data_IF_704735497090
#
_entry.id   IF_704735497090
#
_cell.length_a   1.000
_cell.length_b   1.000
_cell.length_c   1.000
_cell.angle_alpha   90.00
_cell.angle_beta   90.00
_cell.angle_gamma   90.00
#
_symmetry.space_group_name_H-M   'P 1'
#
loop_
_entity.id
_entity.type
_entity.pdbx_description
1 polymer ?
#
# COMPACT_ATOMS: atom_id res chain seq x y z
N UNK A 1 10.42 8.00 -5.45
CA UNK A 1 8.87 6.83 -5.82
C UNK A 1 7.72 7.55 -5.99
N UNK A 2 6.41 6.74 -6.46
CA UNK A 2 5.58 7.27 -6.59
C UNK A 2 4.29 6.38 -6.10
N UNK A 3 3.75 7.37 -5.70
CA UNK A 3 2.29 7.11 -5.30
C UNK A 3 0.93 7.55 -5.77
N UNK A 4 -0.33 6.50 -5.24
CA UNK A 4 -1.60 6.84 -6.30
C UNK A 4 -2.30 6.89 -5.31
N UNK A 5 -3.42 7.35 -4.69
CA UNK A 5 -4.29 7.36 -3.93
C UNK A 5 -5.49 7.44 -4.51
N UNK A 6 -6.71 6.46 -5.00
CA UNK A 6 -7.70 5.68 -4.93
C UNK A 6 -8.81 6.84 -4.72
N UNK A 7 -9.02 7.37 -3.11
CA UNK A 7 -9.83 8.03 -2.65
C UNK A 7 -9.54 9.77 -2.75
N UNK A 8 -8.46 10.06 -3.09
CA UNK A 8 -8.10 11.36 -2.86
C UNK A 8 -7.49 11.78 -4.38
N UNK A 9 -7.38 11.00 -5.21
CA UNK A 9 -7.00 11.15 -6.51
C UNK A 9 -5.45 11.62 -6.25
N UNK A 10 -4.91 11.73 -5.22
CA UNK A 10 -3.58 11.87 -5.16
C UNK A 10 -2.48 11.40 -5.79
N UNK A 11 -1.52 11.59 -6.86
CA UNK A 11 -0.72 11.31 -7.58
C UNK A 11 1.05 12.16 -7.42
N UNK A 12 1.52 11.25 -7.06
CA UNK A 12 3.05 12.44 -6.57
C UNK A 12 3.81 12.18 -7.86
N UNK A 13 3.94 13.62 -8.81
CA UNK A 13 4.71 13.82 -9.61
C UNK A 13 6.28 14.35 -9.37
N UNK A 14 7.21 13.84 -9.63
CA UNK A 14 8.30 14.41 -9.05
C UNK A 14 8.19 14.87 -7.70
N UNK A 15 8.81 16.63 -7.61
CA UNK A 15 8.41 16.62 -6.11
C UNK A 15 7.01 17.60 -5.80
N UNK A 16 5.85 17.57 -6.48
CA UNK A 16 4.22 17.78 -6.39
C UNK A 16 3.50 16.81 -5.82
N UNK A 17 2.40 17.13 -5.87
CA UNK A 17 1.28 16.07 -5.87
C UNK A 17 0.23 16.72 -6.43
N UNK A 18 -0.51 16.02 -7.44
CA UNK A 18 -1.18 16.30 -8.77
C UNK A 18 -2.35 15.49 -8.04
N UNK A 19 -3.81 16.49 -7.88
CA UNK A 19 -5.15 16.02 -7.76
C UNK A 19 -5.59 14.88 -8.93
N UNK A 20 -5.49 14.22 -9.71
CA UNK A 20 -5.98 13.44 -11.05
C UNK A 20 -7.38 13.97 -11.30
N UNK A 21 -8.48 13.46 -10.20
CA UNK A 21 -10.18 13.74 -10.50
C UNK A 21 -10.29 15.38 -11.18
N UNK A 22 -9.51 16.48 -10.36
CA UNK A 22 -9.40 17.54 -10.49
C UNK A 22 -8.88 18.19 -11.89
N UNK A 23 -7.98 17.19 -11.91
CA UNK A 23 -6.80 17.43 -13.49
C UNK A 23 -7.24 17.11 -14.81
N UNK A 24 -8.06 15.71 -14.31
CA UNK A 24 -8.47 15.40 -15.79
C UNK A 24 -10.19 15.87 -15.61
N UNK A 25 -10.95 15.98 -14.47
CA UNK A 25 -12.56 16.11 -14.46
C UNK A 25 -13.39 15.41 -15.22
N UNK A 26 -14.38 15.55 -16.10
CA UNK A 26 -15.14 14.64 -16.96
C UNK A 26 -14.27 13.38 -17.48
N UNK A 27 -13.00 13.62 -17.73
CA UNK A 27 -12.46 13.05 -18.55
C UNK A 27 -11.64 11.40 -17.79
N UNK A 28 -12.11 11.53 -16.37
CA UNK A 28 -11.38 10.56 -15.25
C UNK A 28 -12.06 8.91 -16.26
N UNK A 29 -12.96 9.22 -16.95
CA UNK A 29 -13.45 7.58 -17.07
C UNK A 29 -12.72 7.30 -18.59
N UNK A 30 -11.68 8.05 -18.73
CA UNK A 30 -10.64 7.32 -20.36
C UNK A 30 -8.98 7.23 -18.85
N UNK A 31 -9.35 7.36 -17.75
CA UNK A 31 -8.48 6.51 -17.41
C UNK A 31 -8.69 5.53 -16.13
N UNK A 32 -10.04 5.76 -15.50
CA UNK A 32 -10.41 4.58 -14.98
C UNK A 32 -11.92 4.31 -15.13
N UNK A 33 -12.42 3.16 -14.67
CA UNK A 33 -14.05 2.54 -15.26
C UNK A 33 -14.74 2.11 -13.86
N UNK A 34 -15.62 2.24 -14.01
CA UNK A 34 -16.38 1.85 -12.93
C UNK A 34 -15.98 0.58 -12.56
N UNK A 35 -15.62 -0.42 -13.36
CA UNK A 35 -15.34 -1.73 -13.59
C UNK A 35 -13.90 -1.80 -12.63
N UNK A 36 -13.27 -0.99 -12.64
CA UNK A 36 -11.92 -1.06 -11.82
C UNK A 36 -11.89 -0.51 -10.63
N UNK A 37 -12.87 -0.08 -10.20
CA UNK A 37 -13.41 0.66 -8.67
C UNK A 37 -14.61 -0.68 -8.23
N UNK A 38 -14.68 -1.34 -8.63
CA UNK A 38 -15.58 -2.64 -8.61
C UNK A 38 -14.51 -3.42 -8.06
N UNK A 39 -13.33 -3.78 -9.46
CA UNK A 39 -12.28 -4.73 -8.87
C UNK A 39 -11.45 -4.80 -7.72
N UNK A 40 -11.30 -2.98 -7.60
CA UNK A 40 -10.52 -2.94 -6.16
C UNK A 40 -11.66 -3.17 -4.79
N UNK A 41 -12.88 -2.79 -5.22
CA UNK A 41 -13.54 -2.90 -3.94
C UNK A 41 -13.22 -4.26 -3.44
N UNK A 42 -13.69 -5.32 -4.44
CA UNK A 42 -13.73 -6.77 -4.13
C UNK A 42 -12.34 -7.51 -3.71
N UNK A 43 -11.58 -7.00 -4.20
CA UNK A 43 -10.23 -7.23 -3.66
C UNK A 43 -9.63 -6.98 -2.67
N UNK A 44 -10.24 -5.81 -1.63
CA UNK A 44 -10.20 -5.37 -0.86
C UNK A 44 -10.72 -5.67 0.22
N UNK A 45 -11.89 -5.97 -0.21
CA UNK A 45 -13.10 -6.94 0.77
C UNK A 45 -12.11 -8.60 0.89
N UNK A 46 -11.62 -8.99 -0.24
CA UNK A 46 -11.24 -10.51 0.05
C UNK A 46 -10.12 -10.35 0.80
N UNK A 47 -9.16 -9.19 0.45
CA UNK A 47 -8.10 -8.83 1.96
C UNK A 47 -8.74 -8.80 3.46
N UNK A 48 -9.81 -7.58 3.45
CA UNK A 48 -10.36 -7.58 4.81
C UNK A 48 -10.77 -8.93 5.68
N UNK A 49 -11.46 -9.64 4.72
CA UNK A 49 -12.02 -10.75 5.15
C UNK A 49 -10.95 -12.47 5.83
N UNK A 50 -10.18 -12.14 4.68
CA UNK A 50 -8.70 -12.91 5.47
C UNK A 50 -7.72 -12.61 6.30
N UNK A 51 -7.88 -11.03 6.72
CA UNK A 51 -7.14 -10.50 8.03
C UNK A 51 -7.73 -10.78 9.39
N UNK A 52 -9.13 -10.74 8.78
CA UNK A 52 -10.18 -11.03 10.14
C UNK A 52 -10.36 -12.82 10.60
N UNK A 53 -9.96 -13.14 9.33
CA UNK A 53 -10.48 -14.93 9.90
C UNK A 53 -8.98 -14.77 10.45
N UNK A 54 -7.68 -14.49 9.67
CA UNK A 54 -6.50 -15.19 10.03
C UNK A 54 -6.10 -14.48 11.79
N UNK A 55 -6.21 -13.16 11.98
CA UNK A 55 -5.78 -12.76 13.28
C UNK A 55 -7.31 -13.25 14.46
N UNK A 56 -8.16 -13.57 13.99
CA UNK A 56 -9.39 -13.86 14.58
C UNK A 56 -10.43 -12.76 15.20
N UNK A 57 -10.14 -11.40 14.53
CA UNK A 57 -10.96 -10.55 14.55
C UNK A 57 -12.07 -10.23 13.82
N UNK A 58 -13.59 -9.45 14.50
CA UNK A 58 -14.68 -9.63 14.02
C UNK A 58 -14.65 -8.55 12.54
N UNK A 59 -14.78 -9.05 11.39
CA UNK A 59 -15.28 -8.37 10.35
C UNK A 59 -15.93 -7.14 10.09
N UNK A 60 -16.96 -7.21 11.35
CA UNK A 60 -17.80 -6.32 11.68
C UNK A 60 -16.84 -4.97 12.19
N UNK A 61 -15.65 -5.24 12.92
CA UNK A 61 -14.92 -4.10 13.66
C UNK A 61 -13.99 -4.27 13.21
N UNK A 62 -13.80 -4.38 11.56
CA UNK A 62 -12.16 -4.44 11.10
C UNK A 62 -12.44 -3.47 10.08
N UNK A 63 -12.19 -2.21 10.19
CA UNK A 63 -12.99 -0.90 8.63
C UNK A 63 -11.44 -0.94 7.86
N UNK A 64 -11.25 -0.45 6.84
CA UNK A 64 -10.55 0.46 5.70
C UNK A 64 -10.33 1.47 6.39
N UNK A 65 -9.29 1.87 6.35
CA UNK A 65 -8.63 3.05 6.89
C UNK A 65 -7.45 4.00 5.92
N UNK A 66 -7.03 5.11 6.14
CA UNK A 66 -6.59 5.91 5.12
C UNK A 66 -5.17 6.21 6.09
N UNK A 67 -3.99 6.24 5.18
CA UNK A 67 -4.15 6.02 3.13
C UNK A 67 -4.06 4.86 2.85
N UNK A 68 -4.69 4.57 2.01
CA UNK A 68 -4.54 3.54 0.88
C UNK A 68 -3.90 3.93 -0.05
N UNK A 69 -2.88 3.28 -1.11
CA UNK A 69 -2.21 3.69 -1.94
C UNK A 69 -1.76 2.83 -2.82
N UNK A 70 -1.63 2.94 -4.33
CA UNK A 70 -0.37 2.35 -5.26
C UNK A 70 1.21 3.22 -4.75
N UNK A 71 2.16 1.86 -5.30
CA UNK A 71 3.13 2.28 -5.18
C UNK A 71 3.85 2.30 -6.53
N UNK A 72 4.71 2.82 -6.98
CA UNK A 72 5.53 2.40 -8.14
C UNK A 72 7.18 2.59 -7.07
N UNK A 73 7.99 2.00 -7.35
CA UNK A 73 9.22 1.95 -7.06
C UNK A 73 10.40 1.70 -7.56
N UNK A 74 11.31 2.50 -8.64
CA UNK A 74 12.30 2.15 -9.16
C UNK A 74 13.79 2.45 -8.43
N UNK A 75 14.95 2.41 -9.46
CA UNK A 75 16.48 2.63 -9.02
C UNK A 75 16.42 3.70 -9.32
N UNK A 76 15.50 5.02 -9.49
CA UNK A 76 15.40 6.43 -9.86
C UNK A 76 15.63 6.62 -8.49
N UNK A 77 17.02 7.88 -8.10
CA UNK A 77 17.66 8.02 -6.96
C UNK A 77 16.72 9.36 -6.55
N UNK A 78 16.43 9.39 -5.42
CA UNK A 78 15.83 10.30 -4.19
C UNK A 78 15.85 11.63 -4.55
N UNK A 79 14.93 12.65 -5.01
CA UNK A 79 15.16 13.72 -4.73
C UNK A 79 14.27 14.82 -3.97
N UNK A 80 13.78 13.93 -3.29
CA UNK A 80 13.20 14.65 -1.60
C UNK A 80 12.97 13.89 -0.59
N UNK A 81 13.09 13.76 0.55
CA UNK A 81 12.88 12.34 1.85
C UNK A 81 11.46 11.82 1.80
N UNK A 82 10.46 12.47 1.07
CA UNK A 82 9.41 11.84 0.79
C UNK A 82 9.84 10.53 -0.73
N UNK A 83 10.63 10.64 -1.15
CA UNK A 83 11.11 9.41 -2.27
C UNK A 83 11.97 8.60 -1.38
N UNK A 84 12.59 8.68 -0.32
CA UNK A 84 13.15 7.96 0.11
C UNK A 84 12.35 6.41 0.99
N UNK A 85 11.92 5.52 0.22
CA UNK A 85 11.02 4.71 0.63
C UNK A 85 11.66 3.26 1.62
N UNK A 86 12.97 3.35 2.01
CA UNK A 86 13.95 2.57 2.10
C UNK A 86 14.07 2.79 3.68
N UNK A 87 13.60 3.16 4.48
CA UNK A 87 13.84 3.61 5.99
C UNK A 87 13.09 2.67 6.55
N UNK A 88 13.68 2.44 8.31
CA UNK A 88 12.62 1.33 8.85
C UNK A 88 11.46 2.14 9.36
N UNK A 89 10.46 1.88 9.64
CA UNK A 89 9.27 2.52 10.32
C UNK A 89 8.39 1.33 10.39
N UNK A 90 7.32 1.69 11.48
CA UNK A 90 6.36 1.19 12.23
C UNK A 90 5.09 1.61 11.76
N UNK A 91 4.09 1.55 10.84
CA UNK A 91 2.69 1.56 10.42
C UNK A 91 2.02 2.69 11.17
N UNK A 92 1.88 1.80 12.32
CA UNK A 92 1.42 2.66 13.24
C UNK A 92 2.15 3.98 14.02
N UNK A 93 2.84 3.87 13.68
CA UNK A 93 3.76 5.14 14.45
C UNK A 93 3.64 6.15 13.28
N UNK A 94 4.05 5.73 11.99
CA UNK A 94 3.93 6.50 10.98
C UNK A 94 2.69 7.24 10.59
N UNK A 95 1.65 6.24 10.82
CA UNK A 95 -0.07 6.81 9.69
C UNK A 95 -1.03 6.83 11.27
N UNK A 96 -0.90 6.61 12.28
CA UNK A 96 -1.63 6.51 13.61
C UNK A 96 -2.87 5.91 13.35
N UNK A 97 -3.47 5.52 12.40
CA UNK A 97 -4.79 4.57 12.04
C UNK A 97 -4.58 3.13 12.01
N UNK A 98 -3.53 2.98 11.59
CA UNK A 98 -3.44 1.58 10.83
C UNK A 98 -3.09 0.62 12.17
N UNK A 99 -4.20 -0.49 12.22
CA UNK A 99 -3.96 -1.57 13.28
C UNK A 99 -3.99 -2.67 12.69
N UNK A 100 -4.42 -2.76 11.14
CA UNK A 100 -3.03 -4.02 10.25
C UNK A 100 -2.79 -3.16 8.73
N UNK A 101 -1.70 -3.52 8.49
CA UNK A 101 -1.23 -3.00 6.66
C UNK A 101 -1.40 -4.74 6.11
N UNK A 102 -1.81 -4.32 4.87
CA UNK A 102 -1.57 -5.36 3.88
C UNK A 102 -0.88 -5.11 2.96
N UNK A 103 0.02 -5.39 2.06
CA UNK A 103 0.34 -5.10 0.81
C UNK A 103 -0.02 -6.29 -0.42
N UNK A 104 -0.34 -5.85 -1.56
CA UNK A 104 -0.24 -6.60 -2.61
C UNK A 104 0.13 -6.46 -3.58
N UNK A 105 1.04 -6.95 -4.14
CA UNK A 105 2.08 -7.35 -4.85
C UNK A 105 1.99 -7.78 -6.34
N UNK A 106 2.10 -6.70 -7.21
CA UNK A 106 1.71 -6.48 -8.69
C UNK A 106 2.93 -6.50 -9.53
N UNK A 107 4.18 -6.86 -9.16
CA UNK A 107 5.23 -7.17 -9.49
C UNK A 107 6.10 -8.34 -9.33
N UNK A 108 6.87 -9.17 -9.82
CA UNK A 108 7.55 -10.16 -9.60
C UNK A 108 9.22 -9.45 -9.20
N UNK A 109 9.59 -10.30 -7.60
CA UNK A 109 11.14 -10.22 -7.61
C UNK A 109 12.04 -10.92 -8.47
N UNK A 110 13.16 -10.93 -9.18
CA UNK A 110 13.78 -10.71 -10.27
C UNK A 110 13.19 -10.94 -11.55
N UNK A 111 12.40 -11.02 -11.73
CA UNK A 111 12.05 -10.49 -12.91
C UNK A 111 11.26 -9.34 -13.70
N UNK A 112 10.26 -8.96 -12.66
CA UNK A 112 10.49 -7.10 -13.07
C UNK A 112 11.10 -6.38 -12.71
N UNK A 113 11.86 -6.81 -11.59
CA UNK A 113 12.51 -5.75 -11.12
C UNK A 113 13.48 -6.58 -9.71
N UNK A 114 14.55 -6.04 -9.54
CA UNK A 114 15.76 -6.64 -8.12
C UNK A 114 15.83 -5.89 -7.29
N UNK A 115 16.51 -6.01 -6.23
CA UNK A 115 16.39 -5.41 -4.69
C UNK A 115 14.50 -5.44 -4.20
N UNK A 116 14.03 -4.16 -3.64
CA UNK A 116 13.00 -4.22 -3.70
C UNK A 116 11.98 -5.41 -2.48
N UNK A 117 12.88 -5.64 -1.89
CA UNK A 117 12.30 -7.01 -1.02
C UNK A 117 11.84 -6.35 0.50
N UNK A 118 10.58 -6.63 0.76
CA UNK A 118 10.01 -6.53 2.51
C UNK A 118 10.90 -6.90 2.97
N UNK A 119 11.12 -6.32 4.15
CA UNK A 119 12.29 -6.85 5.42
C UNK A 119 11.56 -6.38 6.51
N UNK A 120 11.01 -7.48 7.31
CA UNK A 120 11.15 -7.14 8.50
C UNK A 120 12.14 -7.20 9.82
N UNK A 121 12.28 -6.73 10.48
CA UNK A 121 13.70 -6.31 11.29
C UNK A 121 13.39 -6.84 12.49
N UNK A 122 13.44 -8.35 12.98
CA UNK A 122 13.52 -8.91 14.11
C UNK A 122 14.66 -8.86 14.84
N UNK A 123 14.73 -9.17 16.48
CA UNK A 123 15.81 -9.62 17.01
C UNK A 123 16.63 -10.24 17.06
N UNK A 124 16.11 -11.82 16.45
CA UNK A 124 16.69 -12.66 16.35
C UNK A 124 17.51 -12.33 15.36
N UNK A 125 16.49 -12.11 13.78
CA UNK A 125 16.80 -12.11 12.28
C UNK A 125 15.84 -11.76 11.25
N UNK A 126 16.04 -11.03 10.94
CA UNK A 126 15.15 -10.40 9.48
C UNK A 126 14.69 -11.46 8.93
N UNK A 127 13.37 -10.91 8.86
CA UNK A 127 12.56 -11.75 7.62
C UNK A 127 12.39 -10.74 6.54
N UNK A 128 12.36 -12.11 5.53
CA UNK A 128 12.55 -11.23 3.99
C UNK A 128 11.02 -11.76 3.76
N UNK A 129 9.98 -11.03 2.90
CA UNK A 129 9.70 -11.26 1.34
C UNK A 129 9.70 -10.73 0.38
N UNK A 130 10.02 -11.72 -0.54
CA UNK A 130 10.14 -11.90 -2.09
C UNK A 130 8.53 -11.09 -2.53
N UNK A 131 8.42 -9.99 -3.07
CA UNK A 131 7.36 -10.06 -3.93
C UNK A 131 7.28 -10.49 -5.20
N UNK A 132 5.95 -10.91 -5.17
CA UNK A 132 5.17 -11.77 -6.36
C UNK A 132 3.88 -11.17 -7.25
N UNK A 133 3.70 -11.41 -8.36
CA UNK A 133 2.48 -10.54 -8.58
C UNK A 133 1.34 -11.67 -8.25
N UNK A 134 0.19 -11.28 -7.42
CA UNK A 134 -0.83 -11.45 -6.62
C UNK A 134 -0.67 -12.01 -5.24
N UNK A 135 0.58 -12.16 -5.14
CA UNK A 135 0.82 -12.11 -3.46
C UNK A 135 0.29 -10.88 -2.77
N UNK A 136 -0.49 -11.68 -1.64
CA UNK A 136 -0.77 -11.20 -0.16
C UNK A 136 -0.01 -10.78 0.22
N UNK A 137 0.76 -9.63 1.13
CA UNK A 137 1.48 -9.94 2.47
C UNK A 137 0.43 -9.24 3.52
N UNK A 138 0.43 -9.01 5.07
CA UNK A 138 -0.57 -8.60 5.84
C UNK A 138 0.21 -8.92 6.92
N UNK A 139 0.00 -7.75 8.14
CA UNK A 139 0.33 -8.11 9.70
C UNK A 139 -0.10 -6.96 10.03
N UNK A 140 -0.16 -7.16 11.53
CA UNK A 140 -0.18 -6.00 13.00
C UNK A 140 0.53 -4.95 12.63
N UNK A 141 0.37 -3.59 12.63
CA UNK A 141 1.14 -2.45 11.75
C UNK A 141 1.88 -2.03 13.47
N UNK A 142 1.66 -2.58 14.65
CA UNK A 142 2.26 -1.95 15.68
C UNK A 142 4.07 -2.23 15.80
N UNK A 143 4.71 -2.14 16.79
CA UNK A 143 5.63 -1.92 17.06
C UNK A 143 6.80 -3.39 16.64
N UNK A 144 5.73 -4.32 16.87
CA UNK A 144 6.67 -5.79 16.37
C UNK A 144 6.75 -6.07 15.64
N UNK A 145 6.13 -5.36 13.85
CA UNK A 145 6.43 -5.32 13.11
C UNK A 145 7.49 -4.36 12.66
N UNK A 146 8.29 -3.94 13.16
CA UNK A 146 9.66 -2.79 12.33
C UNK A 146 10.13 -3.25 11.22
N UNK A 147 9.56 -2.61 10.21
CA UNK A 147 10.24 -2.91 8.59
C UNK A 147 10.74 -2.09 7.70
N UNK A 148 11.52 -2.62 6.21
CA UNK A 148 11.94 -1.65 5.38
C UNK A 148 11.39 -2.46 4.36
N UNK A 149 11.90 -1.47 3.32
CA UNK A 149 11.41 -1.96 1.91
C UNK A 149 13.14 -1.43 1.34
N UNK A 150 13.93 -2.66 0.75
CA UNK A 150 15.11 -2.66 0.33
C UNK A 150 14.80 -1.67 -1.02
N UNK A 151 16.37 -0.93 -1.50
CA UNK A 151 16.53 -0.20 -2.53
C UNK A 151 16.40 -0.97 -3.71
N UNK A 152 15.53 -0.08 -4.62
CA UNK A 152 15.13 -1.03 -5.65
C UNK A 152 16.32 -0.80 -6.46
N UNK A 153 17.36 -1.84 -7.55
CA UNK A 153 18.39 -1.83 -8.23
C UNK A 153 18.02 -1.95 -9.68
N UNK A 154 17.13 -2.72 -10.17
CA UNK A 154 16.73 -2.14 -11.15
C UNK A 154 15.46 -2.95 -11.67
N UNK A 155 14.40 -1.98 -12.67
CA UNK A 155 13.36 -2.67 -13.07
C UNK A 155 12.53 -1.63 -11.98
N UNK A 156 11.11 -2.06 -11.89
CA UNK A 156 9.70 -1.58 -11.57
C UNK A 156 9.32 -2.28 -10.63
N UNK A 157 8.95 -2.10 -9.11
CA UNK A 157 8.16 -2.60 -8.21
C UNK A 157 6.79 -1.86 -8.35
N UNK A 158 5.78 -2.40 -8.48
CA UNK A 158 4.14 -2.38 -8.04
C UNK A 158 3.70 -3.01 -6.93
N UNK A 159 3.13 -1.89 -6.08
CA UNK A 159 2.48 -2.62 -5.26
C UNK A 159 0.84 -1.81 -4.95
N UNK A 160 -0.09 -2.68 -3.94
CA UNK A 160 -1.22 -1.70 -3.29
C UNK A 160 -0.73 -2.16 -1.59
N UNK A 161 -0.90 -0.60 -1.15
CA UNK A 161 -1.24 -0.78 0.29
C UNK A 161 -2.77 -0.52 0.88
N UNK A 162 -3.39 -1.55 1.38
CA UNK A 162 -4.45 -1.36 2.05
C UNK A 162 -4.47 -1.35 3.28
N UNK A 163 -4.94 -0.82 4.17
CA UNK A 163 -4.53 -0.47 5.82
C UNK A 163 -6.37 -0.95 6.60
N UNK A 164 -6.17 -1.46 7.85
CA UNK A 164 -7.51 -1.12 8.09
C UNK A 164 -7.55 -1.10 9.59
N UNK A 165 -8.26 -0.57 10.37
CA UNK A 165 -8.36 0.01 11.83
C UNK A 165 -9.55 -0.65 12.72
N UNK A 166 -9.18 -1.13 13.38
CA UNK A 166 -10.49 -1.66 14.80
C UNK A 166 -10.84 -0.24 15.30
N UNK A 167 -10.54 1.08 15.23
CA UNK A 167 -11.62 2.21 15.21
C UNK A 167 -12.28 2.71 14.21
N UNK A 168 -13.86 2.76 14.61
CA UNK A 168 -14.85 3.21 13.91
C UNK A 168 -14.80 4.67 13.62
N UNK A 169 -13.94 5.24 14.67
CA UNK A 169 -13.62 7.04 14.12
C UNK A 169 -12.62 6.80 12.88
N UNK A 170 -11.89 6.14 12.81
CA UNK A 170 -10.89 6.43 11.49
C UNK A 170 -11.56 5.23 9.95
N UNK A 171 -12.73 5.05 10.19
CA UNK A 171 -12.68 4.14 8.98
C UNK A 171 -13.30 5.07 7.93
N UNK A 172 -13.05 4.38 6.96
CA UNK A 172 -13.45 4.85 5.53
C UNK A 172 -13.88 4.26 4.47
N UNK A 173 -15.10 4.70 3.82
CA UNK A 173 -15.67 4.07 2.47
C UNK A 173 -15.17 3.66 2.03
N UNK A 174 -15.37 2.74 0.82
CA UNK A 174 -14.91 2.43 -0.65
C UNK A 174 -14.57 3.59 -1.63
N UNK A 175 -13.27 3.87 -2.00
CA UNK A 175 -12.95 4.98 -3.40
C UNK A 175 -14.08 4.88 -3.98
N UNK A 176 -14.82 5.53 -4.71
CA UNK A 176 -15.66 5.85 -6.11
C UNK A 176 -15.45 7.02 -6.76
N UNK A 177 -15.49 6.41 -7.92
CA UNK A 177 -15.35 7.52 -9.57
C UNK A 177 -16.23 8.70 -9.78
#
# INVERSE_FOLDING_TARGET
ASILDLHSGALSLGKHFVNLYRYFGDKIHDIFTEEDFVLYRDVRQRIQQKIAQVFGVSPSALYLTKPTFFSRMNSTAAKTAHDEYWHPHVDKVTYGSFDYTSLLYLSDYAEDFGGGRFVFLDADSNKTVEPRAGRVSFFTSGSENLHRVEKVQWGTRFAITISFTCDPQHGIGDPVL
#
